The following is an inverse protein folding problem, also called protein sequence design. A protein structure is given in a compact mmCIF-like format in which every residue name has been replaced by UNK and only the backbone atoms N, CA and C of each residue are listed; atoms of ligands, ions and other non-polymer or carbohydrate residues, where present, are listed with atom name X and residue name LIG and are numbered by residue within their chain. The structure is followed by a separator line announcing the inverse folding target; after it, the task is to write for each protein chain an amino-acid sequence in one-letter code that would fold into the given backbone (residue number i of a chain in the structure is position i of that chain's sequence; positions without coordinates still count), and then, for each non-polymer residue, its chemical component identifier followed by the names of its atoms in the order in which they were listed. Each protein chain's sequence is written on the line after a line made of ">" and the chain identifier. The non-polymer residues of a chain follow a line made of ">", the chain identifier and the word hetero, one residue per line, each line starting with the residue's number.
data_IF_274915858634
#
_entry.id   IF_274915858634
#
_cell.length_a   1.000
_cell.length_b   1.000
_cell.length_c   1.000
_cell.angle_alpha   90.00
_cell.angle_beta   90.00
_cell.angle_gamma   90.00
#
_symmetry.space_group_name_H-M   'P 1'
#
loop_
_entity.id
_entity.type
_entity.pdbx_description
1 polymer ?
#
# COMPACT_ATOMS: atom_id res chain seq x y z
N UNK A 1 0.47 -25.24 23.07
CA UNK A 1 -0.19 -24.09 22.29
C UNK A 1 1.29 -23.05 22.46
N UNK A 2 2.01 -23.17 21.52
CA UNK A 2 2.70 -21.89 21.56
C UNK A 2 3.63 -21.80 20.32
N UNK A 3 2.96 -21.44 19.18
CA UNK A 3 3.57 -21.32 17.86
C UNK A 3 3.76 -19.91 17.65
N UNK A 4 2.84 -19.06 17.91
CA UNK A 4 2.35 -17.53 17.62
C UNK A 4 3.38 -16.33 17.90
N UNK A 5 3.80 -16.52 18.78
CA UNK A 5 4.86 -15.60 18.75
C UNK A 5 6.29 -15.48 17.90
N UNK A 6 6.75 -16.76 17.34
CA UNK A 6 7.77 -16.71 16.94
C UNK A 6 7.67 -16.38 15.32
N UNK A 7 6.98 -16.93 14.60
CA UNK A 7 6.46 -16.14 13.37
C UNK A 7 6.23 -15.07 13.20
N UNK A 8 5.70 -14.14 14.61
CA UNK A 8 4.74 -13.06 14.41
C UNK A 8 6.63 -12.13 14.36
N UNK A 9 7.57 -12.32 15.24
CA UNK A 9 8.52 -11.55 15.11
C UNK A 9 9.47 -11.29 14.13
N UNK A 10 9.65 -12.70 12.74
CA UNK A 10 10.31 -12.94 11.99
C UNK A 10 9.40 -11.84 10.72
N UNK A 11 8.03 -11.92 10.72
CA UNK A 11 7.19 -10.86 9.79
C UNK A 11 7.46 -9.35 10.59
N UNK A 12 7.42 -9.50 11.01
CA UNK A 12 7.76 -8.12 11.39
C UNK A 12 8.76 -7.11 11.14
N UNK A 13 9.86 -7.89 11.67
CA UNK A 13 11.52 -7.71 10.68
C UNK A 13 11.73 -7.73 9.20
N UNK A 14 10.17 -8.42 8.73
CA UNK A 14 10.50 -8.71 7.46
C UNK A 14 9.84 -6.94 6.97
N UNK A 15 8.57 -6.68 7.62
CA UNK A 15 7.65 -5.35 6.95
C UNK A 15 8.47 -4.39 7.40
N UNK A 16 9.37 -4.54 8.91
CA UNK A 16 9.94 -3.25 8.90
C UNK A 16 10.96 -2.92 8.22
N UNK A 17 12.04 -3.55 7.56
CA UNK A 17 12.76 -3.61 6.64
C UNK A 17 12.14 -2.95 5.33
N UNK A 18 11.10 -3.14 4.99
CA UNK A 18 10.37 -2.44 3.41
C UNK A 18 10.05 -1.15 4.15
N UNK A 19 9.34 -1.01 5.59
CA UNK A 19 8.94 0.23 5.82
C UNK A 19 10.27 1.45 5.79
N UNK A 20 11.27 0.81 6.27
CA UNK A 20 12.78 1.73 6.35
C UNK A 20 12.72 2.43 5.13
N UNK A 21 13.09 1.27 4.21
CA UNK A 21 13.46 1.72 2.60
C UNK A 21 12.41 3.05 2.32
N UNK A 22 11.22 2.58 2.35
CA UNK A 22 10.30 3.22 1.96
C UNK A 22 10.63 5.00 2.75
N UNK A 23 10.38 4.80 3.80
CA UNK A 23 10.78 6.46 4.63
C UNK A 23 11.62 7.22 4.33
N UNK A 24 12.83 6.55 3.71
CA UNK A 24 13.93 7.16 2.76
C UNK A 24 13.02 8.06 1.19
N UNK A 25 12.19 8.00 1.40
CA UNK A 25 11.28 8.53 -0.22
C UNK A 25 11.58 7.63 -1.26
N UNK A 26 11.95 6.02 -1.37
CA UNK A 26 11.42 5.39 -2.56
C UNK A 26 10.50 4.81 -2.26
N UNK A 27 10.68 4.93 -4.11
CA UNK A 27 9.68 4.03 -4.98
C UNK A 27 9.42 2.90 -4.54
N UNK A 28 8.44 2.09 -4.40
CA UNK A 28 7.68 0.91 -4.82
C UNK A 28 8.61 -0.09 -5.36
N UNK A 29 8.75 0.35 -6.56
CA UNK A 29 9.90 -0.47 -7.65
C UNK A 29 10.99 -0.51 -7.21
N UNK A 30 11.40 0.50 -7.03
CA UNK A 30 13.09 0.92 -6.25
C UNK A 30 13.42 0.41 -5.01
N UNK A 31 12.20 -0.24 -3.85
CA UNK A 31 12.52 -1.06 -2.57
C UNK A 31 12.40 -2.59 -2.75
N UNK A 32 11.59 -2.26 -4.44
CA UNK A 32 11.27 -4.41 -4.93
C UNK A 32 12.60 -4.97 -5.07
N UNK A 33 13.53 -3.74 -6.21
CA UNK A 33 14.90 -4.20 -6.30
C UNK A 33 15.49 -4.54 -5.36
N UNK A 34 15.54 -3.13 -4.65
CA UNK A 34 16.66 -3.93 -3.35
C UNK A 34 16.53 -5.07 -2.46
N UNK A 35 15.25 -4.84 -2.00
CA UNK A 35 14.79 -5.79 -1.77
C UNK A 35 14.70 -7.72 -2.01
N UNK A 36 15.03 -7.34 -3.88
CA UNK A 36 14.75 -8.93 -4.68
C UNK A 36 13.75 -9.75 -4.10
N UNK A 37 12.77 -8.53 -4.44
CA UNK A 37 11.01 -9.25 -4.17
C UNK A 37 10.15 -8.12 -5.41
N UNK A 38 8.65 -8.88 -5.44
CA UNK A 38 8.04 -8.40 -6.63
C UNK A 38 7.76 -6.84 -5.90
N UNK A 39 7.13 -5.44 -6.59
CA UNK A 39 5.94 -5.18 -6.09
C UNK A 39 4.99 -5.26 -5.34
N UNK A 40 4.01 -6.15 -5.91
CA UNK A 40 3.06 -6.67 -5.18
C UNK A 40 3.37 -7.40 -3.87
N UNK A 41 4.58 -7.79 -3.56
CA UNK A 41 4.97 -8.27 -2.21
C UNK A 41 4.97 -7.25 -1.62
N UNK A 42 5.78 -6.20 -1.82
CA UNK A 42 6.02 -4.44 -1.05
C UNK A 42 4.80 -4.12 -0.65
N UNK A 43 3.87 -3.93 -1.52
CA UNK A 43 2.69 -3.44 -1.40
C UNK A 43 1.63 -4.33 -0.12
N UNK A 44 1.72 -5.61 -0.36
CA UNK A 44 1.21 -6.48 0.65
C UNK A 44 1.51 -6.39 2.08
N UNK A 45 3.13 -5.70 1.86
CA UNK A 45 3.95 -5.40 3.25
C UNK A 45 3.44 -4.00 3.73
N UNK A 46 3.22 -3.14 3.14
CA UNK A 46 2.76 -1.95 3.87
C UNK A 46 1.09 -1.86 3.86
N UNK A 47 0.55 -2.92 2.97
CA UNK A 47 -1.27 -3.13 3.43
C UNK A 47 -1.42 -3.59 4.79
N UNK A 48 -0.11 -4.87 4.84
CA UNK A 48 -0.37 -5.61 6.55
C UNK A 48 0.07 -4.43 7.50
N UNK A 49 0.95 -3.45 7.39
CA UNK A 49 1.41 -2.47 8.14
C UNK A 49 0.24 -1.62 8.82
N UNK A 50 -0.75 -1.35 7.63
CA UNK A 50 -1.82 -0.41 7.99
C UNK A 50 -2.72 -1.00 8.49
N UNK A 51 -3.09 -2.22 8.25
CA UNK A 51 -3.90 -3.24 9.07
C UNK A 51 -3.71 -3.03 10.44
N UNK A 52 -2.40 -3.48 10.90
CA UNK A 52 -1.59 -3.21 12.30
C UNK A 52 -1.48 -1.67 12.85
N UNK A 53 -2.01 -1.21 12.50
CA UNK A 53 -2.02 0.54 12.47
C UNK A 53 -0.95 1.13 13.00
N UNK A 54 0.66 0.04 12.52
CA UNK A 54 2.19 0.51 12.12
C UNK A 54 2.65 1.62 10.80
N UNK A 55 1.48 1.91 10.03
CA UNK A 55 2.01 3.12 8.92
C UNK A 55 1.84 3.93 8.80
N UNK A 56 2.03 4.84 9.32
CA UNK A 56 1.76 6.27 9.09
C UNK A 56 1.41 6.86 7.53
N UNK A 57 0.60 7.51 7.57
CA UNK A 57 0.36 8.57 6.36
C UNK A 57 1.48 9.09 5.77
N UNK A 58 2.04 9.60 6.80
CA UNK A 58 2.95 10.87 5.91
C UNK A 58 4.73 10.29 5.85
N UNK A 59 4.75 9.14 6.01
CA UNK A 59 5.78 8.09 5.74
C UNK A 59 5.61 7.40 3.87
N UNK A 60 4.34 7.61 3.66
CA UNK A 60 4.00 6.83 2.09
C UNK A 60 3.59 7.85 1.62
N UNK A 61 2.97 9.08 1.94
CA UNK A 61 3.03 10.29 1.01
C UNK A 61 3.55 10.32 -0.33
N UNK A 62 4.98 10.31 -0.11
CA UNK A 62 5.42 10.23 -1.53
C UNK A 62 5.23 9.09 -2.36
N UNK A 63 4.99 8.76 -2.10
CA UNK A 63 3.98 7.59 -2.99
C UNK A 63 3.00 7.88 -3.99
N UNK A 64 2.29 9.31 -3.80
CA UNK A 64 1.98 9.62 -4.66
C UNK A 64 2.41 10.53 -5.67
N UNK A 65 3.70 10.79 -5.55
CA UNK A 65 4.72 11.91 -5.93
C UNK A 65 4.50 11.10 -8.05
N UNK A 66 3.85 12.24 -8.20
CA UNK A 66 3.32 12.00 -10.18
C UNK A 66 2.47 11.00 -10.49
N UNK A 67 1.30 10.97 -9.72
CA UNK A 67 0.01 10.27 -9.52
C UNK A 67 -1.01 10.87 -8.88
N UNK A 68 -0.76 12.13 -8.19
CA UNK A 68 -1.76 12.74 -7.63
C UNK A 68 -3.26 13.12 -8.03
N UNK A 69 -3.19 13.24 -9.18
CA UNK A 69 -4.39 13.07 -10.31
C UNK A 69 -5.18 11.99 -10.46
N UNK A 70 -4.73 11.10 -10.66
CA UNK A 70 -4.92 9.51 -10.25
C UNK A 70 -5.36 9.20 -9.27
N UNK A 71 -4.54 9.63 -8.07
CA UNK A 71 -5.14 9.03 -6.67
C UNK A 71 -6.44 10.04 -6.28
N UNK A 72 -6.50 11.00 -6.61
CA UNK A 72 -7.92 11.73 -6.57
C UNK A 72 -9.23 11.57 -7.19
N UNK A 73 -8.74 10.95 -8.08
CA UNK A 73 -9.50 10.39 -9.23
C UNK A 73 -10.31 8.81 -8.13
N UNK A 74 -8.77 7.85 -8.04
CA UNK A 74 -9.35 6.82 -7.31
C UNK A 74 -10.18 6.62 -5.76
N UNK A 75 -9.70 8.07 -4.97
CA UNK A 75 -10.44 8.34 -4.04
C UNK A 75 -11.52 8.81 -4.11
N UNK A 76 -12.13 9.54 -4.99
CA UNK A 76 -13.48 9.94 -5.47
C UNK A 76 -14.22 8.69 -5.69
N UNK A 77 -13.63 7.75 -6.44
CA UNK A 77 -14.55 6.78 -6.79
C UNK A 77 -14.13 5.95 -5.31
N UNK A 78 -13.86 5.47 -4.71
CA UNK A 78 -14.06 4.77 -3.00
C UNK A 78 -14.96 5.49 -2.40
N UNK A 79 -14.86 6.32 -2.48
CA UNK A 79 -16.15 7.53 -1.62
C UNK A 79 -17.26 7.82 -2.18
N UNK A 80 -17.49 7.40 -3.77
CA UNK A 80 -18.93 7.79 -4.18
C UNK A 80 -19.33 6.04 -4.08
N UNK A 81 -18.55 4.79 -4.01
CA UNK A 81 -18.77 3.65 -3.80
C UNK A 81 -19.26 3.23 -2.40
N UNK A 82 -18.91 4.36 -1.96
CA UNK A 82 -18.59 4.09 -0.47
C UNK A 82 -18.46 2.49 -0.11
N UNK A 83 -17.03 1.85 -0.71
CA UNK A 83 -15.89 0.87 -0.51
C UNK A 83 -14.11 1.22 -0.59
N UNK A 84 -13.65 0.26 -0.18
CA UNK A 84 -12.27 0.21 0.25
C UNK A 84 -11.66 -1.13 -0.79
N UNK A 85 -12.58 -1.92 -1.48
CA UNK A 85 -12.26 -2.79 -2.21
C UNK A 85 -11.93 -2.48 -3.69
N UNK A 86 -10.93 -3.06 -4.05
CA UNK A 86 -10.17 -2.26 -5.36
C UNK A 86 -10.93 -2.95 -6.50
N UNK A 87 -11.74 -4.31 -6.82
CA UNK A 87 -12.49 -4.68 -7.87
C UNK A 87 -13.51 -3.83 -8.29
N UNK A 88 -14.28 -3.06 -7.47
CA UNK A 88 -15.39 -2.16 -8.18
C UNK A 88 -15.07 -0.84 -8.63
N UNK A 89 -13.88 -0.69 -7.64
CA UNK A 89 -13.19 0.74 -8.19
C UNK A 89 -12.43 0.26 -9.69
N UNK A 90 -11.89 -0.68 -9.95
CA UNK A 90 -11.14 -0.80 -10.91
C UNK A 90 -12.27 -1.39 -12.61
N UNK A 91 -13.43 -1.78 -12.06
CA UNK A 91 -14.16 -1.95 -12.97
C UNK A 91 -14.77 -0.36 -13.15
N UNK A 92 -15.14 0.16 -12.62
CA UNK A 92 -15.81 1.92 -12.69
C UNK A 92 -14.99 2.57 -13.33
N UNK A 93 -13.03 2.42 -13.65
CA UNK A 93 -12.29 2.93 -14.64
C UNK A 93 -11.96 2.64 -15.44
N UNK A 94 -12.71 1.33 -15.86
CA UNK A 94 -12.58 0.18 -17.17
C UNK A 94 -11.08 -0.34 -17.30
N UNK A 95 -10.53 -0.69 -15.84
CA UNK A 95 -9.11 -0.62 -16.07
C UNK A 95 -7.71 0.29 -16.32
N UNK A 96 -8.60 1.63 -16.50
CA UNK A 96 -7.32 2.78 -16.46
C UNK A 96 -6.64 2.66 -16.34
N UNK A 97 -6.69 2.08 -14.63
CA UNK A 97 -5.83 2.50 -13.73
C UNK A 97 -5.37 1.14 -13.18
N UNK A 98 -3.73 0.82 -12.78
CA UNK A 98 -3.43 -0.24 -13.06
C UNK A 98 -3.85 -0.94 -10.98
N UNK A 99 -3.74 -2.15 -10.74
CA UNK A 99 -3.95 -3.07 -9.19
C UNK A 99 -3.20 -2.01 -8.32
N UNK A 100 -1.96 -1.63 -8.67
CA UNK A 100 -0.56 -1.38 -8.00
C UNK A 100 -0.93 0.29 -7.83
N UNK A 101 -1.31 1.01 -8.74
CA UNK A 101 -1.96 2.50 -8.15
C UNK A 101 -3.40 2.66 -7.39
N UNK A 102 -3.86 1.64 -7.61
CA UNK A 102 -5.53 1.44 -7.14
C UNK A 102 -5.05 0.81 -5.34
N UNK A 103 -3.90 -0.24 -5.10
CA UNK A 103 -3.57 -0.25 -3.86
C UNK A 103 -2.82 1.26 -3.52
N UNK A 104 -2.07 1.53 -4.07
CA UNK A 104 -1.61 2.95 -3.20
C UNK A 104 -2.53 4.07 -3.06
N UNK A 105 -3.39 3.96 -3.93
CA UNK A 105 -4.37 5.33 -3.59
C UNK A 105 -4.85 4.61 -2.01
N UNK A 106 -5.38 3.20 -1.93
CA UNK A 106 -5.87 2.95 -1.17
C UNK A 106 -5.26 3.04 0.03
N UNK A 107 -3.88 2.90 0.23
CA UNK A 107 -2.87 3.30 1.46
C UNK A 107 -3.13 4.26 1.87
N UNK A 108 -3.02 5.46 0.90
CA UNK A 108 -3.06 6.53 1.34
C UNK A 108 -4.88 6.84 1.49
N UNK A 109 -5.45 6.23 1.60
CA UNK A 109 -7.06 6.41 1.70
C UNK A 109 -7.46 6.27 3.17
N UNK A 110 -8.69 6.83 3.47
CA UNK A 110 -9.39 6.49 5.08
C UNK A 110 -10.97 6.94 4.56
N UNK A 111 -11.46 6.11 4.68
CA UNK A 111 -13.04 6.29 5.11
C UNK A 111 -13.17 6.29 5.85
N UNK A 112 -13.52 7.99 5.85
CA UNK A 112 -14.25 9.05 7.54
C UNK A 112 -15.69 8.09 7.45
#
# INVERSE_FOLDING_TARGET
>A
RTASGYENTRHERRWEQTLALIRTGKTIAAVAKIRGRTEGTILEHLETLRTLGKLPIQDIAHLARGSEQAITKIHAAFRQLNTERLSPVFEKFNGIYSYDELRIARLLFRLE
#
